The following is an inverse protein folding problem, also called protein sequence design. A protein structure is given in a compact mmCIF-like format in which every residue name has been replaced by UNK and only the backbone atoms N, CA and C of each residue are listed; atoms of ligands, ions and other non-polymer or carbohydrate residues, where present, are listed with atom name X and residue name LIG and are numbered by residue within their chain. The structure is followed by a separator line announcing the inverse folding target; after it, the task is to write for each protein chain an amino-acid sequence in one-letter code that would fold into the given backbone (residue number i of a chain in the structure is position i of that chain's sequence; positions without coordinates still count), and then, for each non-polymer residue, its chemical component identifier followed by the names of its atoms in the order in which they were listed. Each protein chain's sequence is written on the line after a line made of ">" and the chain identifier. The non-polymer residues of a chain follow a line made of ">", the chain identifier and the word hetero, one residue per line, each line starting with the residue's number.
data_IF_965170408432
#
_entry.id   IF_965170408432
#
_cell.length_a   1.000
_cell.length_b   1.000
_cell.length_c   1.000
_cell.angle_alpha   90.00
_cell.angle_beta   90.00
_cell.angle_gamma   90.00
#
_symmetry.space_group_name_H-M   'P 1'
#
loop_
_entity.id
_entity.type
_entity.pdbx_description
1 polymer ?
#
# COMPACT_ATOMS: atom_id res chain seq x y z
N UNK A 1 3.96 -33.66 -15.24
CA UNK A 1 4.30 -32.41 -15.43
C UNK A 1 5.77 -32.52 -14.52
N UNK A 2 6.97 -32.03 -15.59
CA UNK A 2 8.37 -32.16 -15.18
C UNK A 2 8.49 -30.87 -14.04
N UNK A 3 9.28 -31.45 -12.29
CA UNK A 3 9.48 -30.68 -11.61
C UNK A 3 10.96 -30.14 -12.20
N UNK A 4 10.50 -28.85 -12.50
CA UNK A 4 11.96 -28.15 -12.62
C UNK A 4 12.82 -27.47 -11.69
N UNK A 5 13.62 -28.16 -11.53
CA UNK A 5 14.67 -28.02 -10.38
C UNK A 5 15.91 -27.14 -10.73
N UNK A 6 15.73 -25.58 -9.96
CA UNK A 6 17.22 -24.57 -10.36
C UNK A 6 17.88 -24.73 -9.25
N UNK A 7 19.01 -25.29 -9.45
CA UNK A 7 20.67 -25.13 -8.90
C UNK A 7 20.87 -23.47 -8.58
N UNK A 8 20.78 -22.86 -7.42
CA UNK A 8 21.09 -21.72 -7.06
C UNK A 8 21.81 -22.06 -5.79
N UNK A 9 22.85 -20.55 -6.14
CA UNK A 9 24.11 -20.29 -4.83
C UNK A 9 23.33 -19.58 -3.68
N UNK A 10 23.39 -20.59 -2.67
CA UNK A 10 22.73 -19.72 -1.61
C UNK A 10 24.06 -19.45 -0.26
N UNK A 11 25.03 -20.15 -0.35
CA UNK A 11 25.59 -19.73 0.82
C UNK A 11 27.11 -18.68 0.07
N UNK A 12 27.38 -17.82 0.31
CA UNK A 12 28.36 -16.89 -0.31
C UNK A 12 29.29 -16.86 1.25
N UNK A 13 29.66 -17.29 2.09
CA UNK A 13 30.58 -17.76 3.13
C UNK A 13 31.67 -18.53 2.84
N UNK A 14 31.31 -19.61 1.78
CA UNK A 14 32.00 -20.79 1.17
C UNK A 14 32.70 -20.22 -0.42
N UNK A 15 32.02 -18.88 -0.79
CA UNK A 15 32.17 -18.76 -2.36
C UNK A 15 33.87 -17.88 -1.85
N UNK A 16 35.09 -18.66 -2.64
CA UNK A 16 36.20 -18.08 -2.34
C UNK A 16 36.57 -16.86 -3.23
N UNK A 17 35.46 -16.12 -3.89
CA UNK A 17 35.72 -14.21 -5.19
C UNK A 17 35.01 -13.37 -3.53
N UNK A 18 33.79 -14.41 -3.11
CA UNK A 18 33.64 -13.48 -1.68
C UNK A 18 34.47 -13.11 -0.64
N UNK A 19 34.63 -14.12 0.03
CA UNK A 19 35.97 -14.43 0.83
C UNK A 19 37.43 -13.31 0.33
N UNK A 20 37.87 -13.48 -0.95
CA UNK A 20 38.87 -12.87 -1.21
C UNK A 20 38.42 -11.07 -1.26
N UNK A 21 36.99 -10.74 -1.34
CA UNK A 21 36.71 -9.68 -0.90
C UNK A 21 36.35 -9.30 -0.04
N UNK A 22 36.34 -9.90 0.34
CA UNK A 22 35.78 -9.78 2.38
C UNK A 22 37.79 -9.64 3.21
N UNK A 23 38.14 -10.28 2.73
CA UNK A 23 39.78 -10.04 3.24
C UNK A 23 40.31 -8.57 2.63
N UNK A 24 40.35 -8.04 1.30
CA UNK A 24 40.19 -6.98 1.05
C UNK A 24 39.69 -5.54 1.18
N UNK A 25 38.19 -5.73 2.05
CA UNK A 25 37.59 -5.20 2.59
C UNK A 25 38.45 -4.79 4.17
N UNK A 26 38.93 -5.88 4.73
CA UNK A 26 39.16 -5.84 6.06
C UNK A 26 40.87 -5.23 6.18
N UNK A 27 41.39 -5.69 4.61
CA UNK A 27 42.39 -5.19 4.51
C UNK A 27 42.89 -3.25 4.60
N UNK A 28 41.96 -2.54 3.91
CA UNK A 28 41.51 -1.52 3.84
C UNK A 28 40.82 -0.87 5.12
N UNK A 29 40.48 -1.86 5.65
CA UNK A 29 39.51 -1.01 6.81
C UNK A 29 40.95 -0.50 8.11
N UNK A 30 41.38 -1.80 7.95
CA UNK A 30 42.81 -1.65 9.24
C UNK A 30 43.95 -0.54 8.36
N UNK A 31 43.74 -0.46 7.33
CA UNK A 31 45.03 0.72 6.51
C UNK A 31 44.27 1.59 7.24
N UNK A 32 42.80 2.37 6.92
CA UNK A 32 42.37 3.20 7.10
C UNK A 32 42.21 3.61 8.58
N UNK A 33 42.14 2.91 9.39
CA UNK A 33 42.33 2.98 10.84
C UNK A 33 43.79 3.94 11.23
N UNK A 34 44.63 3.30 10.62
CA UNK A 34 46.07 3.85 10.67
C UNK A 34 46.46 4.78 10.23
N UNK A 35 46.04 5.18 9.46
CA UNK A 35 45.68 6.54 8.51
C UNK A 35 45.90 7.71 9.11
N UNK A 36 46.75 8.34 8.51
CA UNK A 36 47.37 10.12 9.24
C UNK A 36 47.52 11.02 7.91
N UNK A 37 46.72 11.66 7.96
CA UNK A 37 46.77 12.50 6.64
C UNK A 37 47.72 14.28 7.48
N UNK A 38 48.84 14.32 6.64
CA UNK A 38 49.68 15.22 7.32
C UNK A 38 49.81 16.06 6.27
N UNK A 39 49.61 16.04 4.92
CA UNK A 39 49.88 16.23 3.94
C UNK A 39 49.18 16.46 2.59
N UNK A 40 49.56 17.23 1.51
CA UNK A 40 48.95 17.07 0.28
C UNK A 40 48.98 16.02 -0.29
N UNK A 41 50.04 15.31 -0.38
CA UNK A 41 50.84 13.94 -1.07
C UNK A 41 50.08 12.62 -0.15
N UNK A 42 49.74 12.97 0.76
CA UNK A 42 48.92 11.73 1.58
C UNK A 42 47.47 11.77 0.97
N UNK A 43 46.82 13.18 0.99
CA UNK A 43 45.50 13.50 0.20
C UNK A 43 45.24 12.85 -1.01
N UNK A 44 46.34 13.22 -1.98
CA UNK A 44 46.04 12.74 -3.63
C UNK A 44 46.32 10.95 -2.70
N UNK A 45 47.36 10.35 -1.96
CA UNK A 45 47.47 8.92 -1.97
C UNK A 45 45.76 7.80 -1.23
N UNK A 46 45.22 8.78 -0.28
CA UNK A 46 44.13 8.80 0.17
C UNK A 46 43.28 8.76 -0.58
N UNK A 47 42.88 9.27 -1.48
CA UNK A 47 42.08 9.92 -2.77
C UNK A 47 41.94 8.41 -3.77
N UNK A 48 43.33 7.96 -4.06
CA UNK A 48 43.60 6.67 -4.93
C UNK A 48 42.77 5.45 -4.15
N UNK A 49 43.35 5.52 -2.69
CA UNK A 49 42.61 4.71 -1.89
C UNK A 49 40.77 4.38 -1.42
N UNK A 50 40.62 5.38 -1.01
CA UNK A 50 39.24 5.71 -1.67
C UNK A 50 38.39 5.44 -3.06
N UNK A 51 39.06 5.43 -4.22
CA UNK A 51 38.70 5.18 -5.58
C UNK A 51 38.81 3.44 -5.57
N UNK A 52 39.86 2.84 -4.81
CA UNK A 52 39.50 1.47 -5.09
C UNK A 52 38.75 0.92 -3.82
N UNK A 53 38.64 1.60 -2.48
CA UNK A 53 37.16 1.18 -1.55
C UNK A 53 35.96 1.25 -2.34
N UNK A 54 35.89 2.17 -3.13
CA UNK A 54 34.41 2.54 -4.32
C UNK A 54 34.01 1.05 -5.20
N UNK A 55 35.20 0.88 -5.66
CA UNK A 55 35.55 -0.26 -6.69
C UNK A 55 35.24 -1.49 -5.87
N UNK A 56 35.44 -1.59 -4.97
CA UNK A 56 35.85 -2.70 -3.73
C UNK A 56 34.21 -2.92 -3.70
N UNK A 57 33.80 -1.64 -3.18
CA UNK A 57 32.29 -1.50 -2.28
C UNK A 57 31.26 -2.57 -3.81
N UNK A 58 31.64 -1.60 -4.87
CA UNK A 58 30.99 -2.17 -5.92
C UNK A 58 31.03 -3.55 -6.62
N UNK A 59 31.91 -4.13 -6.18
CA UNK A 59 32.07 -5.80 -6.50
C UNK A 59 30.98 -6.87 -5.61
N UNK A 60 31.70 -6.42 -4.14
CA UNK A 60 30.27 -6.96 -2.94
C UNK A 60 28.71 -6.71 -3.43
N UNK A 61 28.47 -5.71 -4.00
CA UNK A 61 27.51 -5.01 -4.23
C UNK A 61 27.09 -6.56 -5.81
N UNK A 62 27.26 -6.52 -6.57
CA UNK A 62 27.48 -7.00 -7.95
C UNK A 62 27.68 -8.36 -7.58
N UNK A 63 28.50 -9.27 -6.77
CA UNK A 63 28.53 -10.41 -5.87
C UNK A 63 26.58 -10.41 -5.13
N UNK A 64 26.40 -9.46 -4.17
CA UNK A 64 25.02 -9.85 -4.01
C UNK A 64 24.35 -10.21 -4.85
N UNK A 65 24.42 -9.13 -5.47
CA UNK A 65 23.03 -9.56 -6.89
C UNK A 65 23.16 -10.89 -7.57
N UNK A 66 24.25 -11.30 -7.91
CA UNK A 66 24.06 -12.50 -8.56
C UNK A 66 23.45 -13.91 -7.85
N UNK A 67 23.64 -13.28 -6.29
CA UNK A 67 22.69 -14.39 -5.58
C UNK A 67 21.92 -14.21 -5.48
N UNK A 68 21.24 -12.81 -5.37
CA UNK A 68 19.96 -12.39 -5.17
C UNK A 68 18.69 -12.21 -6.25
N UNK A 69 19.16 -12.13 -7.62
CA UNK A 69 18.93 -11.68 -8.37
C UNK A 69 17.97 -12.85 -9.09
N UNK A 70 18.56 -14.43 -8.93
CA UNK A 70 17.48 -15.62 -9.43
C UNK A 70 16.38 -15.80 -7.83
N UNK A 71 16.80 -15.90 -7.10
CA UNK A 71 16.00 -16.02 -6.05
C UNK A 71 14.38 -14.83 -6.38
N UNK A 72 14.78 -13.81 -6.56
CA UNK A 72 13.63 -12.59 -6.94
C UNK A 72 13.29 -13.04 -7.77
N UNK A 73 13.53 -13.81 -8.77
CA UNK A 73 13.16 -13.78 -9.97
C UNK A 73 12.10 -15.07 -9.87
N UNK A 74 12.54 -16.13 -8.86
CA UNK A 74 11.86 -17.11 -8.93
C UNK A 74 10.82 -16.87 -8.12
N UNK A 75 10.96 -15.51 -7.19
CA UNK A 75 9.77 -15.23 -6.28
C UNK A 75 8.68 -14.50 -7.08
N UNK A 76 9.24 -14.15 -7.28
CA UNK A 76 8.68 -13.29 -8.50
C UNK A 76 7.65 -13.87 -9.39
N UNK A 77 7.94 -15.20 -10.74
CA UNK A 77 7.66 -16.04 -11.36
C UNK A 77 6.73 -16.47 -10.17
N UNK A 78 6.92 -17.69 -9.10
CA UNK A 78 5.73 -17.90 -8.22
C UNK A 78 4.61 -17.17 -8.27
N UNK A 79 4.89 -16.31 -7.15
CA UNK A 79 4.12 -15.06 -6.54
C UNK A 79 2.67 -14.71 -8.25
N UNK A 80 3.77 -14.48 -9.52
CA UNK A 80 2.22 -13.95 -10.31
C UNK A 80 1.75 -15.42 -10.61
N UNK A 81 2.53 -16.47 -10.62
CA UNK A 81 1.49 -17.88 -11.03
C UNK A 81 -0.02 -17.89 -9.92
N UNK A 82 0.92 -17.39 -8.68
CA UNK A 82 -0.21 -17.43 -7.81
C UNK A 82 -1.63 -16.84 -7.58
N UNK A 83 -1.08 -15.61 -8.03
CA UNK A 83 -2.08 -14.42 -8.35
C UNK A 83 -2.87 -14.62 -9.37
N UNK A 84 -2.48 -15.51 -10.33
CA UNK A 84 -3.21 -15.69 -11.67
C UNK A 84 -4.25 -17.04 -11.49
N UNK A 85 -3.87 -17.47 -10.24
CA UNK A 85 -4.63 -18.88 -10.06
C UNK A 85 -5.73 -18.41 -8.97
N UNK A 86 -5.05 -17.20 -8.17
CA UNK A 86 -5.94 -16.31 -7.13
C UNK A 86 -6.92 -15.86 -7.53
N UNK A 87 -7.00 -14.83 -8.76
CA UNK A 87 -7.77 -13.81 -9.60
C UNK A 87 -8.87 -14.30 -9.78
N UNK A 88 -9.41 -14.97 -10.17
CA UNK A 88 -10.50 -15.72 -10.77
C UNK A 88 -11.43 -15.67 -9.40
N UNK A 89 -10.45 -16.17 -8.45
CA UNK A 89 -11.70 -16.75 -7.03
C UNK A 89 -11.86 -15.64 -6.20
N UNK A 90 -11.18 -14.90 -6.15
CA UNK A 90 -11.08 -13.25 -5.65
C UNK A 90 -12.55 -12.38 -6.53
N UNK A 91 -12.42 -12.42 -7.84
CA UNK A 91 -13.51 -11.72 -9.30
C UNK A 91 -14.54 -12.30 -8.63
N UNK A 92 -15.07 -13.93 -8.49
CA UNK A 92 -15.88 -14.11 -8.60
C UNK A 92 -16.58 -13.90 -6.99
N UNK A 93 -15.65 -14.28 -5.45
CA UNK A 93 -16.10 -13.44 -4.79
C UNK A 93 -16.56 -12.48 -4.42
N UNK A 94 -16.06 -10.89 -5.55
CA UNK A 94 -16.28 -9.64 -5.18
C UNK A 94 -17.60 -9.70 -6.11
N UNK A 95 -18.00 -10.40 -7.27
CA UNK A 95 -18.90 -11.02 -7.99
C UNK A 95 -20.17 -10.94 -7.39
N UNK A 96 -20.11 -12.19 -6.21
CA UNK A 96 -21.28 -12.32 -5.69
C UNK A 96 -21.65 -11.88 -4.50
N UNK A 97 -20.74 -11.30 -3.89
CA UNK A 97 -21.05 -10.02 -2.49
C UNK A 97 -21.67 -8.75 -3.06
N UNK A 98 -21.01 -8.19 -4.40
CA UNK A 98 -21.80 -7.22 -4.93
C UNK A 98 -22.98 -7.66 -5.42
N UNK A 99 -23.65 -8.90 -5.89
CA UNK A 99 -25.12 -9.32 -6.48
C UNK A 99 -25.77 -9.41 -4.97
N UNK A 100 -25.65 -9.80 -4.11
CA UNK A 100 -25.86 -9.93 -2.71
C UNK A 100 -26.47 -8.29 -1.96
N UNK A 101 -25.97 -7.86 -2.37
CA UNK A 101 -25.75 -6.24 -1.84
C UNK A 101 -26.91 -6.15 -2.59
N UNK A 102 -26.88 -5.81 -4.27
CA UNK A 102 -27.59 -5.29 -5.22
C UNK A 102 -29.11 -5.78 -4.79
N UNK A 103 -29.21 -7.15 -4.46
CA UNK A 103 -30.43 -7.36 -3.90
C UNK A 103 -31.19 -7.27 -2.74
N UNK A 104 -30.07 -6.55 -1.75
CA UNK A 104 -30.59 -5.99 -0.44
C UNK A 104 -31.30 -4.69 -1.07
N UNK A 105 -30.15 -3.63 -1.65
CA UNK A 105 -30.58 -2.55 -1.82
C UNK A 105 -31.75 -2.55 -2.51
N UNK A 106 -32.26 -3.49 -3.33
CA UNK A 106 -33.59 -3.75 -4.08
C UNK A 106 -34.76 -3.50 -3.60
N UNK A 107 -34.62 -4.90 -2.38
CA UNK A 107 -35.60 -5.26 -1.52
C UNK A 107 -36.19 -3.68 -0.75
N UNK A 108 -34.87 -3.31 -0.24
CA UNK A 108 -34.59 -1.89 0.82
C UNK A 108 -35.54 -0.72 -0.05
N UNK A 109 -35.48 -0.49 -1.92
CA UNK A 109 -36.18 0.56 -2.09
C UNK A 109 -37.57 -0.22 -2.31
N UNK A 110 -37.69 -1.47 -2.71
CA UNK A 110 -38.99 -1.90 -2.91
C UNK A 110 -40.20 -1.23 -1.79
N UNK A 111 -39.92 -1.74 -0.38
CA UNK A 111 -39.82 -1.18 0.72
C UNK A 111 -40.17 0.18 0.90
N UNK A 112 -39.56 1.10 0.05
CA UNK A 112 -39.38 2.50 0.70
C UNK A 112 -40.73 2.56 -0.53
N UNK A 113 -40.08 2.29 -1.44
CA UNK A 113 -41.84 2.45 -2.75
C UNK A 113 -42.96 2.09 -2.17
N UNK A 114 -43.07 0.74 -1.40
CA UNK A 114 -44.56 0.67 -1.01
C UNK A 114 -44.73 1.47 0.31
N UNK A 115 -43.88 1.51 0.91
CA UNK A 115 -44.41 2.22 2.22
C UNK A 115 -44.62 4.13 1.59
N UNK A 116 -44.51 4.85 0.38
CA UNK A 116 -44.46 5.88 -0.36
C UNK A 116 -45.71 5.75 -0.73
N UNK A 117 -46.29 4.69 -1.48
CA UNK A 117 -47.77 4.44 -1.72
C UNK A 117 -48.70 4.81 -1.06
N UNK A 118 -48.51 3.68 0.40
CA UNK A 118 -49.58 4.02 1.40
C UNK A 118 -49.44 4.86 2.10
N UNK A 119 -48.46 5.85 2.08
CA UNK A 119 -48.76 6.88 2.83
C UNK A 119 -49.70 7.84 1.88
N UNK A 120 -49.36 7.60 0.40
CA UNK A 120 -49.89 8.75 -0.32
C UNK A 120 -51.24 8.33 -0.51
N UNK A 121 -52.01 7.14 -0.39
CA UNK A 121 -53.45 6.75 -0.32
C UNK A 121 -53.92 6.79 0.64
N UNK A 122 -53.28 6.75 1.92
CA UNK A 122 -53.90 7.39 3.32
C UNK A 122 -54.23 8.80 3.28
N UNK A 123 -53.31 9.61 2.54
CA UNK A 123 -53.47 11.16 2.11
C UNK A 123 -54.73 11.47 1.20
N UNK A 124 -54.57 10.23 0.38
CA UNK A 124 -55.39 11.01 -0.78
C UNK A 124 -57.22 11.02 0.04
N UNK A 125 -57.23 9.31 0.74
CA UNK A 125 -58.38 9.10 1.45
C UNK A 125 -59.04 9.91 2.82
N UNK A 126 -58.16 10.32 2.97
CA UNK A 126 -58.12 11.23 3.87
C UNK A 126 -58.40 13.00 3.67
N UNK A 127 -58.43 13.40 2.35
CA UNK A 127 -58.39 14.63 1.26
C UNK A 127 -59.67 14.71 1.10
N UNK A 128 -60.02 13.20 0.44
CA UNK A 128 -61.53 12.75 0.00
C UNK A 128 -62.79 12.52 1.02
N UNK A 129 -62.33 12.19 1.85
CA UNK A 129 -63.42 12.15 3.47
C UNK A 129 -63.73 13.56 3.76
N UNK A 130 -62.30 14.64 3.81
CA UNK A 130 -62.95 15.60 4.32
C UNK A 130 -63.73 16.84 3.08
N UNK A 131 -63.29 16.70 2.15
CA UNK A 131 -64.11 17.38 1.08
C UNK A 131 -65.51 16.81 0.42
N UNK A 132 -66.10 15.55 1.08
CA UNK A 132 -67.08 14.74 0.83
C UNK A 132 -67.99 14.88 2.15
N UNK A 133 -67.43 14.76 3.35
CA UNK A 133 -68.23 14.43 4.46
C UNK A 133 -68.88 13.04 4.83
N UNK A 134 -67.77 12.02 4.02
CA UNK A 134 -68.02 10.15 3.77
C UNK A 134 -67.03 9.65 4.87
N UNK A 135 -67.22 8.38 5.33
CA UNK A 135 -66.61 8.02 6.31
C UNK A 135 -65.26 7.08 5.31
N UNK A 136 -63.92 7.63 6.22
CA UNK A 136 -62.82 7.37 6.01
C UNK A 136 -63.17 5.77 5.56
N UNK A 137 -63.07 5.16 3.88
CA UNK A 137 -62.89 3.85 3.36
C UNK A 137 -60.94 3.51 3.81
N UNK A 138 -60.98 3.05 4.74
CA UNK A 138 -59.29 2.33 4.88
C UNK A 138 -59.22 2.03 3.57
N UNK A 139 -58.01 2.30 2.78
CA UNK A 139 -57.68 1.23 1.35
C UNK A 139 -57.21 -0.05 1.58
N UNK A 140 -57.46 -1.29 1.24
CA UNK A 140 -56.97 -2.82 1.58
C UNK A 140 -54.99 -1.89 1.45
N UNK A 141 -54.62 -2.81 2.55
CA UNK A 141 -53.22 -2.94 2.55
C UNK A 141 -52.61 -3.24 1.91
N UNK A 142 -51.78 -2.42 0.81
CA UNK A 142 -50.92 -2.95 -0.37
C UNK A 142 -49.95 -4.14 0.43
N UNK A 143 -49.44 -5.30 -0.04
CA UNK A 143 -48.60 -6.08 0.32
C UNK A 143 -47.56 -5.61 1.16
N UNK A 144 -46.85 -5.74 2.08
CA UNK A 144 -45.43 -5.25 2.81
C UNK A 144 -44.29 -6.36 2.52
N UNK A 145 -43.44 -5.91 1.69
CA UNK A 145 -41.97 -6.73 1.57
C UNK A 145 -41.89 -6.72 2.36
N UNK A 146 -41.93 -8.12 3.11
CA UNK A 146 -40.81 -8.42 4.35
C UNK A 146 -39.76 -8.05 4.67
N UNK A 147 -38.94 -7.66 5.48
CA UNK A 147 -37.27 -7.00 5.59
C UNK A 147 -36.85 -8.50 5.34
N UNK A 148 -35.77 -8.14 5.11
CA UNK A 148 -34.70 -9.74 4.92
C UNK A 148 -33.68 -9.41 6.34
N UNK A 149 -33.54 -10.84 6.89
CA UNK A 149 -32.88 -11.38 8.33
C UNK A 149 -31.24 -10.63 8.42
N UNK A 150 -30.68 -9.84 9.29
CA UNK A 150 -29.51 -9.06 9.55
C UNK A 150 -28.53 -10.07 8.98
N UNK A 151 -28.90 -11.40 9.46
CA UNK A 151 -27.83 -12.19 9.43
C UNK A 151 -28.83 -13.60 8.71
N UNK A 152 -27.71 -14.09 7.77
CA UNK A 152 -27.68 -15.52 7.17
C UNK A 152 -27.18 -16.71 7.89
N UNK A 153 -27.47 -17.72 8.28
CA UNK A 153 -26.59 -18.83 8.57
C UNK A 153 -26.94 -20.01 7.77
N UNK A 154 -25.62 -20.57 7.37
CA UNK A 154 -25.87 -21.79 6.41
C UNK A 154 -24.57 -22.58 7.13
N UNK A 155 -24.62 -23.95 6.76
CA UNK A 155 -23.85 -25.04 7.49
C UNK A 155 -22.19 -24.37 7.42
N UNK A 156 -21.80 -23.47 6.45
CA UNK A 156 -20.35 -23.25 5.92
C UNK A 156 -20.05 -21.88 6.12
N UNK A 157 -21.17 -21.30 7.13
CA UNK A 157 -20.77 -19.88 7.37
C UNK A 157 -22.01 -18.80 7.89
N UNK A 158 -21.66 -17.79 8.21
CA UNK A 158 -22.66 -16.82 8.64
C UNK A 158 -22.44 -15.27 7.57
N UNK A 159 -23.73 -15.01 7.04
CA UNK A 159 -23.69 -13.45 6.19
C UNK A 159 -24.07 -12.48 6.47
N UNK A 160 -23.58 -11.44 7.31
CA UNK A 160 -23.48 -10.06 7.97
C UNK A 160 -23.30 -9.10 7.31
N UNK A 161 -24.45 -7.63 7.04
CA UNK A 161 -23.49 -6.67 6.85
C UNK A 161 -22.98 -6.12 7.98
N UNK A 162 -21.43 -5.47 7.62
CA UNK A 162 -20.70 -5.06 8.04
C UNK A 162 -20.33 -3.61 7.93
N UNK A 163 -20.51 -2.50 8.17
CA UNK A 163 -20.33 -0.75 8.24
C UNK A 163 -18.85 -0.67 8.45
N UNK A 164 -18.25 -0.30 7.25
CA UNK A 164 -16.92 0.12 6.88
C UNK A 164 -16.90 1.24 6.98
N UNK A 165 -16.29 1.99 7.83
CA UNK A 165 -16.11 3.06 7.69
C UNK A 165 -14.91 4.33 6.97
N UNK A 166 -15.58 4.37 5.61
CA UNK A 166 -14.57 5.16 5.17
C UNK A 166 -14.61 6.57 5.10
N UNK A 167 -13.28 7.36 4.92
CA UNK A 167 -13.05 9.23 5.28
C UNK A 167 -12.58 9.55 3.89
N UNK A 168 -12.52 10.60 3.24
CA UNK A 168 -11.88 11.33 2.36
C UNK A 168 -11.76 12.40 3.20
N UNK A 169 -10.33 13.32 2.80
CA UNK A 169 -10.28 14.58 3.21
C UNK A 169 -10.72 15.90 2.49
N UNK A 170 -11.54 16.35 3.25
CA UNK A 170 -12.10 17.68 2.81
C UNK A 170 -11.13 19.01 2.90
N UNK A 171 -10.78 19.08 3.84
CA UNK A 171 -9.59 19.87 4.51
C UNK A 171 -8.49 20.24 5.19
N UNK A 172 -7.31 19.98 4.16
CA UNK A 172 -6.20 19.57 5.03
C UNK A 172 -5.73 20.67 5.85
N UNK A 173 -6.40 21.92 5.97
CA UNK A 173 -5.93 23.03 7.28
C UNK A 173 -6.58 23.01 8.28
N UNK A 174 -7.63 22.06 8.02
CA UNK A 174 -8.74 21.56 9.37
C UNK A 174 -8.18 20.38 10.30
N UNK A 175 -7.91 20.01 9.63
CA UNK A 175 -7.32 18.36 10.29
C UNK A 175 -5.89 18.68 10.70
N UNK A 176 -6.04 18.11 12.85
CA UNK A 176 -5.22 18.05 13.63
C UNK A 176 -3.91 18.26 13.17
N UNK A 177 -3.12 19.07 13.97
CA UNK A 177 -1.44 18.76 13.25
C UNK A 177 -0.94 17.70 14.24
N UNK A 178 -1.70 16.64 14.80
CA UNK A 178 -1.62 15.16 15.43
C UNK A 178 -1.42 14.25 14.33
N UNK A 179 -2.22 14.59 13.30
CA UNK A 179 -2.36 13.67 12.06
C UNK A 179 -2.00 13.83 10.55
N UNK A 180 -1.16 15.29 10.98
CA UNK A 180 0.03 15.87 9.64
C UNK A 180 0.99 15.03 9.64
N UNK A 181 1.72 14.77 8.54
CA UNK A 181 3.23 14.10 8.64
C UNK A 181 3.53 15.31 7.48
N UNK A 182 4.79 15.33 8.20
CA UNK A 182 5.88 16.46 6.83
C UNK A 182 6.21 15.56 5.74
N UNK A 183 6.07 15.99 4.53
CA UNK A 183 6.33 15.74 3.60
C UNK A 183 8.12 15.92 3.22
N UNK A 184 9.06 14.97 3.80
CA UNK A 184 10.30 15.03 3.86
C UNK A 184 11.23 15.06 2.51
N UNK A 185 9.98 14.61 1.60
CA UNK A 185 10.72 14.24 0.12
C UNK A 185 10.65 15.98 -0.64
N UNK A 186 9.24 16.46 -0.33
CA UNK A 186 9.25 17.48 -0.96
C UNK A 186 10.09 18.61 -0.40
N UNK A 187 10.51 19.05 0.50
CA UNK A 187 11.09 19.54 1.80
C UNK A 187 12.44 19.61 1.39
N UNK A 188 12.76 18.21 1.52
CA UNK A 188 14.19 18.00 0.94
C UNK A 188 14.36 18.35 -0.61
N UNK A 189 13.84 18.54 -2.01
CA UNK A 189 13.34 19.09 -3.51
C UNK A 189 13.40 20.15 -2.97
N UNK A 190 13.46 21.28 -2.21
CA UNK A 190 13.23 22.16 -2.18
C UNK A 190 14.10 23.04 -1.74
N UNK A 191 15.09 22.05 -0.51
CA UNK A 191 15.93 22.40 0.10
C UNK A 191 17.04 22.02 -0.95
N UNK A 192 17.42 21.20 -1.65
CA UNK A 192 18.15 21.13 -2.81
C UNK A 192 18.19 22.11 -4.00
N UNK A 193 17.00 22.76 -4.07
CA UNK A 193 16.74 23.90 -4.60
C UNK A 193 17.47 25.16 -4.20
N UNK A 194 18.01 25.60 -2.96
CA UNK A 194 18.45 26.29 -2.80
C UNK A 194 17.27 27.47 -1.51
N UNK A 195 16.50 26.85 -1.56
CA UNK A 195 15.19 28.19 -0.77
C UNK A 195 16.16 28.60 0.77
N UNK A 196 16.26 29.58 0.72
CA UNK A 196 16.95 29.70 1.83
C UNK A 196 16.60 29.85 3.17
N UNK A 197 15.77 29.99 3.25
CA UNK A 197 14.29 29.49 4.44
C UNK A 197 12.93 29.02 4.52
N UNK A 198 13.06 27.71 5.24
CA UNK A 198 11.16 27.16 5.34
C UNK A 198 10.92 27.74 7.08
N UNK A 199 9.66 28.24 6.89
CA UNK A 199 9.25 28.66 8.36
C UNK A 199 9.20 26.92 9.21
N UNK A 200 9.70 27.03 10.50
CA UNK A 200 9.58 25.55 11.00
C UNK A 200 10.67 24.69 10.67
N UNK A 201 11.71 24.55 9.94
CA UNK A 201 12.64 24.09 9.44
C UNK A 201 13.77 24.94 8.99
N UNK A 202 15.07 24.22 10.33
CA UNK A 202 16.45 24.55 9.96
C UNK A 202 16.99 23.73 8.54
N UNK A 203 17.40 24.66 8.10
CA UNK A 203 18.58 24.12 6.53
C UNK A 203 20.10 24.50 7.10
N UNK A 204 20.82 23.01 7.52
CA UNK A 204 22.26 23.50 7.37
C UNK A 204 23.28 22.77 6.10
N UNK A 205 24.42 23.11 5.72
CA UNK A 205 25.28 22.34 5.11
C UNK A 205 26.06 21.84 5.75
N UNK A 206 26.63 20.38 5.79
CA UNK A 206 27.85 19.59 5.82
C UNK A 206 28.32 19.63 4.43
N UNK A 207 29.99 19.44 4.93
CA UNK A 207 30.96 19.39 3.83
C UNK A 207 30.96 17.94 3.38
N UNK A 208 31.06 17.61 2.84
CA UNK A 208 31.19 16.04 2.30
C UNK A 208 31.93 15.68 1.12
N UNK A 209 33.33 14.89 1.20
CA UNK A 209 33.80 14.40 0.22
C UNK A 209 33.03 13.25 -0.82
N UNK A 210 33.07 13.57 -2.09
CA UNK A 210 32.67 12.77 -3.54
C UNK A 210 33.93 12.16 -4.05
N UNK A 211 34.23 10.87 -4.25
CA UNK A 211 35.21 10.27 -4.90
C UNK A 211 34.66 9.85 -6.37
N UNK A 212 34.91 10.33 -7.55
CA UNK A 212 34.24 9.89 -8.75
C UNK A 212 35.53 8.70 -9.30
N UNK A 213 34.87 7.52 -9.53
CA UNK A 213 35.52 6.33 -9.72
C UNK A 213 35.15 6.33 -11.50
N UNK A 214 35.91 6.44 -12.51
CA UNK A 214 36.02 6.08 -14.27
C UNK A 214 35.80 4.95 -14.43
#
# INVERSE_FOLDING_TARGET
>A
MAEETALVKVNPQTDAAVASLHSQALRFKSAAEKLVIASDSDVISATTDLSVIANLKKAIEDQRKEYTQPLNNYLKTISDAFKAFTEPITHADKLVRGKILAYRAEIDRQRQEAEEIERLRREAAEREAALTGQPIIQPEPTPVIAAPPDRYHTDNGTLGKVMVHKWELEDFSKVPDEYKTIDAVKIGKVVRAGIPSIPGIRIWQEATLRVGTK
#
